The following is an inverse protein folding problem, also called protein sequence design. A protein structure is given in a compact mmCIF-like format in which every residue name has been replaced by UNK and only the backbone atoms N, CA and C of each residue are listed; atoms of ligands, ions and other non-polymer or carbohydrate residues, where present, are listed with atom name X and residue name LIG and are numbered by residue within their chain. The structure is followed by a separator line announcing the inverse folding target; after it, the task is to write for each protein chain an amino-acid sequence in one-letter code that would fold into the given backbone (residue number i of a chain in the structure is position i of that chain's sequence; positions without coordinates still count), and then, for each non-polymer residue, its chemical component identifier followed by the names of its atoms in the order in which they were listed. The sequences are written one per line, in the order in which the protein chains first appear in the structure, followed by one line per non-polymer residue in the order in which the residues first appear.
data_IF_967871630364
#
_entry.id   IF_967871630364
#
_cell.length_a   1.000
_cell.length_b   1.000
_cell.length_c   1.000
_cell.angle_alpha   90.00
_cell.angle_beta   90.00
_cell.angle_gamma   90.00
#
_symmetry.space_group_name_H-M   'P 1'
#
loop_
_entity.id
_entity.type
_entity.pdbx_description
1 polymer ?
#
# COMPACT_ATOMS: atom_id res chain seq x y z
N UNK A 1 -20.24 37.75 2.52
CA UNK A 1 -18.93 37.19 3.50
C UNK A 1 -17.92 37.38 3.71
N UNK A 2 -17.14 38.03 4.47
CA UNK A 2 -15.50 37.52 4.25
C UNK A 2 -14.96 36.39 5.01
N UNK A 3 -14.74 35.01 4.18
CA UNK A 3 -14.25 34.07 5.23
C UNK A 3 -12.83 34.29 5.54
N UNK A 4 -12.45 34.12 7.04
CA UNK A 4 -11.30 34.01 7.32
C UNK A 4 -10.38 32.85 6.86
N UNK A 5 -9.05 32.86 6.72
CA UNK A 5 -7.81 31.99 5.84
C UNK A 5 -8.34 30.56 6.76
N UNK A 6 -8.76 30.73 8.07
CA UNK A 6 -9.62 29.59 8.87
C UNK A 6 -10.57 29.36 8.03
N UNK A 7 -11.54 29.98 7.99
CA UNK A 7 -12.61 29.34 7.34
C UNK A 7 -12.95 28.42 6.50
N UNK A 8 -11.51 29.36 4.91
CA UNK A 8 -11.45 28.91 3.80
C UNK A 8 -10.69 27.70 4.06
N UNK A 9 -9.43 27.17 4.91
CA UNK A 9 -8.39 26.45 5.33
C UNK A 9 -9.81 24.65 5.60
N UNK A 10 -10.77 25.48 6.55
CA UNK A 10 -11.46 24.32 7.13
C UNK A 10 -12.38 23.54 5.98
N UNK A 11 -13.03 24.22 4.97
CA UNK A 11 -13.99 24.37 4.53
C UNK A 11 -13.79 23.57 3.33
N UNK A 12 -12.18 23.88 2.73
CA UNK A 12 -11.40 22.91 1.81
C UNK A 12 -11.03 21.56 2.22
N UNK A 13 -10.74 21.37 3.54
CA UNK A 13 -10.51 20.15 3.92
C UNK A 13 -11.44 19.40 4.22
N UNK A 14 -12.55 19.58 4.44
CA UNK A 14 -13.74 19.10 4.57
C UNK A 14 -14.20 18.88 3.01
N UNK A 15 -14.22 20.11 2.43
CA UNK A 15 -14.70 19.11 0.81
C UNK A 15 -13.82 18.13 0.18
N UNK A 16 -12.63 18.24 0.26
CA UNK A 16 -11.36 17.39 -0.07
C UNK A 16 -12.16 15.80 0.34
N UNK A 17 -12.13 15.74 2.08
CA UNK A 17 -12.23 14.93 2.83
C UNK A 17 -13.98 14.15 2.25
N UNK A 18 -14.61 14.66 2.06
CA UNK A 18 -16.54 14.58 1.51
C UNK A 18 -16.20 13.88 -0.48
N UNK A 19 -14.99 14.76 -0.91
CA UNK A 19 -14.93 14.15 -2.30
C UNK A 19 -14.41 12.84 -2.27
N UNK A 20 -13.38 12.30 -1.50
CA UNK A 20 -12.34 11.45 -1.13
C UNK A 20 -13.82 10.09 -0.84
N UNK A 21 -14.28 10.30 0.68
CA UNK A 21 -15.72 9.04 1.15
C UNK A 21 -16.71 9.24 0.45
N UNK A 22 -16.88 9.92 -0.84
CA UNK A 22 -18.56 9.67 -1.27
C UNK A 22 -18.34 8.69 -2.30
N UNK A 23 -19.51 8.10 -2.40
CA UNK A 23 -20.54 6.79 -2.63
C UNK A 23 -19.81 6.77 -3.82
N UNK A 24 -19.78 7.74 -4.94
CA UNK A 24 -19.11 8.32 -6.62
C UNK A 24 -17.68 8.15 -6.14
N UNK A 25 -16.72 7.50 -6.17
CA UNK A 25 -17.01 6.22 -7.34
C UNK A 25 -15.85 5.92 -6.75
N UNK A 26 -14.91 4.69 -6.68
CA UNK A 26 -14.21 4.13 -6.73
C UNK A 26 -13.64 3.89 -8.38
N UNK A 27 -12.65 4.61 -8.62
CA UNK A 27 -12.59 4.82 -10.18
C UNK A 27 -13.17 5.61 -11.57
N UNK A 28 -13.89 6.26 -11.21
CA UNK A 28 -14.52 7.37 -12.12
C UNK A 28 -13.65 8.79 -12.12
N UNK A 29 -12.82 9.14 -10.99
CA UNK A 29 -11.59 10.18 -11.04
C UNK A 29 -10.54 8.79 -11.45
N UNK A 30 -9.94 8.29 -13.05
CA UNK A 30 -8.94 7.68 -13.39
C UNK A 30 -7.49 8.29 -12.57
N UNK A 31 -7.59 8.50 -11.03
CA UNK A 31 -6.70 8.91 -10.36
C UNK A 31 -6.28 7.49 -9.55
N UNK A 32 -4.78 7.50 -10.00
CA UNK A 32 -4.11 6.16 -9.20
C UNK A 32 -3.90 6.15 -7.57
N UNK A 33 -5.40 5.87 -6.75
CA UNK A 33 -4.88 6.54 -5.39
C UNK A 33 -3.78 5.00 -4.95
N UNK A 34 -2.89 5.82 -4.87
CA UNK A 34 -1.32 4.95 -3.98
C UNK A 34 -1.18 4.95 -2.93
N UNK A 35 -0.47 4.37 -1.96
CA UNK A 35 -0.06 4.96 -1.00
C UNK A 35 0.26 6.32 -0.27
N UNK A 36 1.39 7.14 -1.50
CA UNK A 36 1.80 8.16 -1.32
C UNK A 36 0.66 9.26 -1.29
N UNK A 37 -0.74 8.72 -2.06
CA UNK A 37 -1.60 9.86 -2.13
C UNK A 37 -2.45 9.95 -0.63
N UNK A 38 -2.38 8.73 0.01
CA UNK A 38 -2.82 8.63 0.93
C UNK A 38 -1.71 9.39 2.72
N UNK A 39 -0.58 9.37 2.41
CA UNK A 39 0.36 10.18 3.39
C UNK A 39 0.29 11.71 2.93
N UNK A 40 0.02 12.11 1.18
CA UNK A 40 -0.08 13.35 1.61
C UNK A 40 -1.38 14.32 1.94
N UNK A 41 -2.72 13.25 1.67
CA UNK A 41 -3.52 13.54 2.46
C UNK A 41 -3.37 13.82 4.11
N UNK A 42 -2.88 12.89 4.40
CA UNK A 42 -2.26 12.78 6.12
C UNK A 42 -1.29 13.90 6.18
N UNK A 43 -0.38 14.50 5.69
CA UNK A 43 0.22 15.75 5.97
C UNK A 43 -1.10 16.84 5.60
N UNK A 44 -1.30 16.58 4.50
CA UNK A 44 -2.29 17.81 4.07
C UNK A 44 -3.43 18.27 5.74
N UNK A 45 -4.19 16.59 6.35
CA UNK A 45 -4.45 17.18 7.44
C UNK A 45 -4.14 17.57 8.46
N UNK A 46 -3.09 17.13 9.02
CA UNK A 46 -2.09 17.69 10.09
C UNK A 46 -1.33 18.71 10.06
N UNK A 47 -1.15 19.56 8.53
CA UNK A 47 -0.34 20.62 9.04
C UNK A 47 -0.59 21.87 9.30
N UNK A 48 -0.58 22.33 10.36
CA UNK A 48 -1.67 23.62 10.77
C UNK A 48 -2.28 23.17 12.42
N UNK A 49 -1.80 21.80 12.93
CA UNK A 49 -1.64 21.42 14.43
C UNK A 49 -0.74 22.52 15.14
N UNK A 50 -1.57 23.68 15.66
CA UNK A 50 -0.48 24.50 16.51
C UNK A 50 -0.02 23.56 18.07
N UNK A 51 1.28 23.64 17.74
CA UNK A 51 1.08 22.45 19.49
C UNK A 51 0.45 23.53 20.73
N UNK A 52 -0.09 23.07 21.22
CA UNK A 52 -0.16 23.41 22.77
C UNK A 52 1.40 23.34 23.21
N UNK A 53 1.94 24.57 23.37
CA UNK A 53 2.92 24.89 24.20
C UNK A 53 3.16 24.75 25.42
N UNK A 54 4.10 23.99 25.76
CA UNK A 54 4.84 23.56 27.33
C UNK A 54 6.34 23.37 26.72
N UNK A 55 7.65 23.94 27.66
CA UNK A 55 8.67 24.20 26.87
C UNK A 55 9.83 23.15 26.76
N UNK A 56 10.67 23.33 26.13
CA UNK A 56 12.14 22.13 25.82
C UNK A 56 12.64 21.74 26.64
N UNK A 57 12.37 20.68 27.31
CA UNK A 57 13.76 19.80 27.76
C UNK A 57 14.12 19.03 26.43
N UNK A 58 15.85 19.05 26.53
CA UNK A 58 16.09 18.25 25.54
C UNK A 58 16.28 16.87 26.43
N UNK A 59 15.91 15.88 26.03
CA UNK A 59 15.61 14.63 26.00
C UNK A 59 16.12 14.27 24.66
N UNK A 60 17.12 13.09 25.07
CA UNK A 60 17.82 12.25 23.76
C UNK A 60 16.58 11.48 23.12
N UNK A 61 16.41 11.95 21.98
CA UNK A 61 15.27 11.13 21.42
C UNK A 61 16.06 9.65 21.33
N UNK A 62 14.99 9.07 21.90
CA UNK A 62 15.06 7.54 22.18
C UNK A 62 15.00 7.11 20.75
N UNK A 63 16.08 6.59 20.22
CA UNK A 63 16.19 5.97 19.18
C UNK A 63 14.67 5.14 19.26
N UNK A 64 13.97 5.33 18.55
CA UNK A 64 12.55 4.47 18.82
C UNK A 64 13.24 3.09 18.29
N UNK A 65 13.91 2.62 19.17
CA UNK A 65 13.81 0.66 19.19
C UNK A 65 12.24 0.18 18.77
N UNK A 66 11.88 0.90 17.94
CA UNK A 66 10.38 0.15 17.38
C UNK A 66 10.26 -0.97 18.10
N UNK A 67 9.37 -0.65 18.95
CA UNK A 67 9.68 -2.28 19.86
C UNK A 67 9.04 -3.44 18.85
N UNK A 68 9.63 -4.50 18.44
CA UNK A 68 9.89 -5.11 16.79
C UNK A 68 8.58 -6.41 17.91
N UNK A 69 7.61 -5.88 17.77
CA UNK A 69 6.39 -6.66 17.60
C UNK A 69 5.54 -5.88 16.10
N UNK A 70 5.98 -6.24 15.26
CA UNK A 70 5.16 -6.13 14.09
C UNK A 70 4.30 -6.95 14.11
N UNK A 71 3.06 -6.06 14.34
CA UNK A 71 1.35 -6.34 13.97
C UNK A 71 1.71 -7.86 13.15
N UNK A 72 0.77 -8.90 13.61
CA UNK A 72 1.06 -10.60 12.64
C UNK A 72 0.02 -9.73 11.49
N UNK A 73 -1.00 -8.66 11.67
CA UNK A 73 -0.98 -8.50 10.51
C UNK A 73 -0.64 -8.05 9.24
N UNK A 74 0.43 -7.11 9.65
CA UNK A 74 1.59 -6.06 8.71
C UNK A 74 2.05 -7.36 8.04
N UNK A 75 2.58 -8.19 9.20
CA UNK A 75 3.88 -8.96 8.62
C UNK A 75 2.61 -10.14 7.85
N UNK A 76 1.83 -10.53 7.88
CA UNK A 76 0.79 -11.55 7.17
C UNK A 76 0.80 -10.88 5.25
N UNK A 77 0.31 -9.06 5.46
CA UNK A 77 0.37 -8.21 4.65
C UNK A 77 1.43 -8.36 3.54
N UNK A 78 2.62 -8.05 4.22
CA UNK A 78 3.99 -7.95 3.67
C UNK A 78 4.37 -8.87 3.27
N UNK A 79 4.42 -10.66 3.74
CA UNK A 79 4.48 -11.55 3.22
C UNK A 79 3.32 -12.07 1.56
N UNK A 80 2.34 -11.63 1.80
CA UNK A 80 1.38 -11.69 1.11
C UNK A 80 1.51 -11.08 -0.47
N UNK A 81 1.94 -10.12 -0.05
CA UNK A 81 2.42 -9.01 -0.86
C UNK A 81 4.03 -9.18 -1.60
N UNK A 82 4.79 -9.36 -0.96
CA UNK A 82 6.12 -10.35 -1.27
C UNK A 82 5.85 -11.14 -2.54
N UNK A 83 5.13 -12.09 -2.31
CA UNK A 83 4.38 -13.36 -2.51
C UNK A 83 4.06 -12.59 -4.09
N UNK A 84 3.27 -12.00 -4.11
CA UNK A 84 2.41 -11.67 -5.12
C UNK A 84 3.49 -10.93 -6.18
N UNK A 85 4.57 -10.11 -5.98
CA UNK A 85 5.59 -9.26 -6.41
C UNK A 85 6.46 -9.98 -7.35
N UNK A 86 6.56 -11.41 -6.54
CA UNK A 86 7.68 -12.28 -6.37
C UNK A 86 6.99 -13.64 -7.96
N UNK A 87 5.79 -13.24 -7.60
CA UNK A 87 4.85 -14.19 -8.92
C UNK A 87 4.94 -13.14 -10.18
N UNK A 88 4.54 -12.31 -10.33
CA UNK A 88 4.90 -10.97 -11.40
C UNK A 88 6.70 -11.28 -12.13
N UNK A 89 7.75 -10.73 -11.20
CA UNK A 89 8.91 -10.77 -11.37
C UNK A 89 8.86 -12.29 -11.83
N UNK A 90 8.84 -13.83 -11.48
CA UNK A 90 9.02 -14.76 -11.76
C UNK A 90 8.43 -14.93 -13.33
N UNK A 91 7.24 -14.78 -13.73
CA UNK A 91 6.26 -14.15 -14.95
C UNK A 91 7.55 -13.80 -16.03
N UNK A 92 7.73 -12.58 -15.50
CA UNK A 92 8.78 -11.82 -16.57
C UNK A 92 10.35 -12.27 -16.92
N UNK A 93 10.93 -12.74 -15.51
CA UNK A 93 12.34 -13.84 -15.79
C UNK A 93 11.69 -14.92 -16.71
N UNK A 94 10.41 -15.98 -16.62
CA UNK A 94 9.90 -16.90 -17.48
C UNK A 94 10.16 -16.49 -18.71
N UNK A 95 9.57 -15.50 -19.48
CA UNK A 95 9.22 -14.85 -20.65
C UNK A 95 10.25 -14.56 -21.19
N UNK A 96 11.50 -13.80 -20.59
CA UNK A 96 12.60 -12.43 -21.41
C UNK A 96 13.65 -13.48 -21.14
N UNK A 97 14.10 -14.24 -19.86
CA UNK A 97 15.28 -14.71 -19.15
C UNK A 97 15.34 -15.97 -19.69
N UNK A 98 14.44 -16.65 -18.93
CA UNK A 98 14.46 -18.49 -19.32
C UNK A 98 13.97 -19.08 -20.47
N UNK A 99 13.01 -18.06 -21.08
CA UNK A 99 12.71 -18.41 -23.23
C UNK A 99 12.04 -19.95 -22.11
N UNK A 100 10.59 -19.65 -21.47
CA UNK A 100 9.68 -20.55 -21.56
C UNK A 100 10.16 -22.17 -20.50
N UNK A 101 11.23 -21.70 -20.24
CA UNK A 101 11.96 -23.29 -19.14
C UNK A 101 11.44 -23.42 -18.51
N UNK A 102 10.58 -24.75 -18.64
CA UNK A 102 9.67 -25.35 -17.34
C UNK A 102 10.49 -25.82 -16.08
N UNK A 103 11.62 -26.47 -16.49
CA UNK A 103 12.82 -26.80 -14.84
C UNK A 103 13.14 -25.25 -14.33
N UNK A 104 13.62 -24.41 -15.21
CA UNK A 104 14.11 -23.27 -14.46
C UNK A 104 12.76 -22.57 -13.42
N UNK A 105 11.82 -22.60 -14.28
CA UNK A 105 10.52 -22.13 -13.41
C UNK A 105 10.11 -22.83 -12.09
N UNK A 106 10.75 -24.11 -12.24
CA UNK A 106 10.35 -25.03 -10.78
C UNK A 106 11.33 -24.94 -10.00
N UNK A 107 12.47 -23.98 -10.42
CA UNK A 107 13.46 -24.13 -9.06
C UNK A 107 12.96 -22.82 -8.36
N UNK A 108 12.24 -22.21 -9.09
CA UNK A 108 12.22 -20.36 -8.24
C UNK A 108 10.39 -20.37 -8.14
N UNK A 109 9.51 -21.28 -8.36
CA UNK A 109 7.87 -21.76 -8.16
C UNK A 109 7.61 -23.11 -7.09
N UNK A 110 6.79 -22.80 -6.15
CA UNK A 110 6.31 -23.68 -5.16
C UNK A 110 5.33 -24.58 -6.32
N UNK A 111 5.25 -26.09 -6.27
CA UNK A 111 4.00 -26.82 -7.10
C UNK A 111 2.92 -26.71 -5.97
N UNK A 112 3.00 -26.42 -4.64
CA UNK A 112 2.15 -26.12 -3.32
C UNK A 112 1.67 -25.09 -3.33
N UNK A 113 0.07 -24.33 -3.44
CA UNK A 113 -0.35 -23.51 -3.06
C UNK A 113 -0.67 -23.12 -1.56
N UNK A 114 -0.17 -22.40 -0.67
CA UNK A 114 0.01 -21.74 -0.01
C UNK A 114 -0.65 -20.33 0.60
N UNK A 115 -1.12 -20.10 1.92
CA UNK A 115 -1.86 -18.77 2.53
C UNK A 115 -0.99 -17.75 2.09
N UNK A 116 0.17 -17.90 1.56
CA UNK A 116 1.41 -17.24 1.10
C UNK A 116 0.62 -16.15 -0.13
N UNK A 117 0.01 -17.16 -1.03
CA UNK A 117 -0.05 -16.68 -2.42
C UNK A 117 -1.74 -16.08 -2.40
N UNK A 118 -2.49 -15.80 -1.34
CA UNK A 118 -3.69 -15.38 -1.50
C UNK A 118 -4.17 -14.45 -2.59
N UNK A 119 -3.20 -13.52 -2.07
CA UNK A 119 -3.23 -12.53 -3.20
C UNK A 119 -3.22 -12.45 -4.85
N UNK A 120 -1.94 -13.71 -5.08
CA UNK A 120 -1.94 -14.14 -6.45
C UNK A 120 -3.22 -14.74 -7.11
N UNK A 121 -3.76 -15.61 -5.23
CA UNK A 121 -5.42 -16.21 -6.25
C UNK A 121 -6.28 -15.26 -6.30
N UNK A 122 -6.52 -14.45 -5.68
CA UNK A 122 -7.44 -13.06 -5.43
C UNK A 122 -6.82 -12.04 -6.94
N UNK A 123 -6.11 -12.28 -7.88
CA UNK A 123 -5.68 -11.08 -9.12
C UNK A 123 -5.31 -12.53 -10.11
N UNK A 124 -5.73 -13.94 -9.80
CA UNK A 124 -5.23 -14.26 -11.29
C UNK A 124 -6.94 -14.82 -11.33
N UNK A 125 -7.77 -13.74 -12.06
CA UNK A 125 -8.86 -13.71 -12.49
C UNK A 125 -9.27 -15.31 -13.45
N UNK A 126 -8.40 -15.85 -13.83
CA UNK A 126 -8.68 -17.34 -15.03
C UNK A 126 -7.99 -18.27 -14.05
N UNK A 127 -8.87 -19.21 -13.51
CA UNK A 127 -8.94 -20.66 -13.14
C UNK A 127 -7.87 -21.55 -13.98
N UNK A 128 -8.48 -21.29 -15.46
CA UNK A 128 -7.83 -21.99 -16.64
C UNK A 128 -6.49 -21.76 -17.29
N UNK A 129 -5.92 -20.37 -16.90
CA UNK A 129 -4.94 -20.04 -17.67
C UNK A 129 -4.09 -19.12 -16.44
N UNK A 130 -3.39 -19.46 -15.92
CA UNK A 130 -2.96 -19.20 -14.67
C UNK A 130 -1.60 -18.25 -14.94
N UNK A 131 -2.20 -17.22 -14.68
CA UNK A 131 -1.64 -15.69 -15.88
C UNK A 131 -0.18 -15.29 -14.84
N UNK A 132 -0.50 -15.65 -13.59
CA UNK A 132 -0.03 -15.36 -12.68
C UNK A 132 1.10 -16.50 -12.00
N UNK A 133 2.62 -16.39 -11.42
CA UNK A 133 3.56 -17.64 -10.81
C UNK A 133 3.47 -17.24 -9.28
N UNK A 134 3.55 -18.58 -8.85
CA UNK A 134 3.09 -19.13 -7.58
C UNK A 134 4.79 -19.64 -7.19
N UNK A 135 5.61 -18.48 -6.49
CA UNK A 135 7.00 -18.38 -6.10
C UNK A 135 6.89 -19.36 -4.98
#
# INVERSE_FOLDING_TARGET
DNPTCSAFITAYKTLLLNNLVSSQSPGANCEDFTESSLISFQHFFTANQEPIKSPELAMNLPLLEASKEMDKTIEHLTTVTHTYIAGFIAKKLNRDVFKKCKECLKQICSDQVSKEHELIIARDYQQEKKCLKYP
#
